data_IF_305758521744
#
_entry.id   IF_305758521744
#
_cell.length_a   1.000
_cell.length_b   1.000
_cell.length_c   1.000
_cell.angle_alpha   90.00
_cell.angle_beta   90.00
_cell.angle_gamma   90.00
#
_symmetry.space_group_name_H-M   'P 1'
#
loop_
_entity.id
_entity.type
_entity.pdbx_description
1 polymer ?
#
# COMPACT_ATOMS: atom_id res chain seq x y z
N UNK A 1 -2.95 -15.60 -20.75
CA UNK A 1 -2.63 -14.43 -20.80
C UNK A 1 -2.52 -13.86 -22.21
N UNK A 2 -2.68 -12.61 -22.45
CA UNK A 2 -2.57 -11.86 -23.85
C UNK A 2 -1.08 -11.95 -24.16
N UNK A 3 0.13 -11.38 -22.93
CA UNK A 3 1.48 -11.21 -23.61
C UNK A 3 1.64 -12.68 -22.84
N UNK A 4 1.44 -13.61 -23.04
CA UNK A 4 2.48 -14.81 -22.09
C UNK A 4 3.05 -14.95 -20.80
N UNK A 5 3.13 -13.64 -20.25
CA UNK A 5 4.04 -13.36 -18.93
C UNK A 5 3.29 -14.56 -17.98
N UNK A 6 3.82 -15.04 -17.43
CA UNK A 6 2.75 -16.07 -16.15
C UNK A 6 3.37 -15.93 -14.82
N UNK A 7 4.45 -15.24 -14.34
CA UNK A 7 4.91 -15.13 -13.11
C UNK A 7 4.77 -13.70 -12.46
N UNK A 8 3.99 -12.89 -12.88
CA UNK A 8 3.61 -11.46 -11.90
C UNK A 8 2.63 -11.68 -11.14
N UNK A 9 3.47 -10.90 -9.87
CA UNK A 9 2.98 -10.59 -8.34
C UNK A 9 2.50 -9.48 -8.30
N UNK A 10 1.80 -8.85 -8.19
CA UNK A 10 1.33 -7.54 -7.72
C UNK A 10 0.94 -7.58 -6.70
N UNK A 11 1.04 -6.28 -5.42
CA UNK A 11 0.92 -6.43 -3.92
C UNK A 11 0.57 -5.20 -4.03
N UNK A 12 -0.70 -4.93 -3.41
CA UNK A 12 -1.14 -3.54 -3.45
C UNK A 12 -1.23 -3.42 -1.73
N UNK A 13 -0.29 -2.11 -1.23
CA UNK A 13 -0.29 -1.96 -0.14
C UNK A 13 -1.82 -0.61 -0.11
N UNK A 14 -3.06 -1.45 0.67
CA UNK A 14 -3.76 -0.84 0.67
C UNK A 14 -4.29 0.22 1.68
N UNK A 15 -3.45 1.19 2.20
CA UNK A 15 -4.40 2.01 3.55
C UNK A 15 -5.43 3.28 3.14
N UNK A 16 -5.89 2.92 2.12
CA UNK A 16 -7.11 3.95 1.83
C UNK A 16 -6.85 4.97 1.07
N UNK A 17 -5.70 5.68 0.75
CA UNK A 17 -5.30 6.89 0.87
C UNK A 17 -4.38 7.20 -0.29
N UNK A 18 -4.30 8.49 -1.19
CA UNK A 18 -2.75 8.99 -1.18
C UNK A 18 -2.01 9.65 0.26
N UNK A 19 -1.36 8.30 0.54
CA UNK A 19 -0.06 8.26 1.28
C UNK A 19 0.70 8.97 1.56
N UNK A 20 1.71 9.36 0.87
CA UNK A 20 2.22 10.48 0.58
C UNK A 20 1.75 11.40 0.39
N UNK A 21 1.15 12.54 -0.04
CA UNK A 21 0.22 13.55 -0.31
C UNK A 21 -0.39 13.53 1.43
N UNK A 22 -1.40 12.39 1.87
CA UNK A 22 -1.63 12.59 3.06
C UNK A 22 -0.83 12.79 4.39
N UNK A 23 0.59 12.20 4.41
CA UNK A 23 1.56 12.24 4.79
C UNK A 23 2.01 13.76 4.80
N UNK A 24 2.06 14.50 3.77
CA UNK A 24 2.56 16.04 3.64
C UNK A 24 1.17 16.83 4.61
N UNK A 25 0.09 16.55 4.21
CA UNK A 25 -1.12 17.39 4.66
C UNK A 25 -1.16 17.26 6.42
N UNK A 26 -1.05 16.10 6.76
CA UNK A 26 -0.23 15.72 8.02
C UNK A 26 0.65 16.26 8.93
N UNK A 27 1.52 16.42 8.60
CA UNK A 27 2.73 17.25 8.87
C UNK A 27 2.72 18.61 8.86
N UNK A 28 2.20 19.20 7.44
CA UNK A 28 2.60 20.95 7.20
C UNK A 28 1.29 21.45 7.11
N UNK A 29 -0.03 20.44 7.20
CA UNK A 29 -1.17 21.53 7.01
C UNK A 29 -2.38 21.30 8.27
N UNK A 30 -2.21 20.54 9.23
CA UNK A 30 -2.54 20.54 10.68
C UNK A 30 -4.04 19.58 10.40
N UNK A 31 -3.64 18.26 9.86
CA UNK A 31 -4.12 16.95 9.32
C UNK A 31 -5.54 17.43 8.43
N UNK A 32 -5.69 18.28 7.61
CA UNK A 32 -6.43 19.31 6.47
C UNK A 32 -6.41 17.81 5.35
N UNK A 33 -7.27 16.97 5.38
CA UNK A 33 -7.40 15.91 4.50
C UNK A 33 -7.78 16.65 3.16
N UNK A 34 -7.28 17.01 1.74
CA UNK A 34 -7.88 17.19 0.51
C UNK A 34 -7.91 16.83 -0.17
N UNK A 35 -8.65 15.83 -1.14
CA UNK A 35 -8.36 14.85 -1.90
C UNK A 35 -7.40 13.79 -1.65
N UNK A 36 -7.33 13.39 -0.93
CA UNK A 36 -6.83 12.07 -0.02
C UNK A 36 -7.01 10.79 -0.18
N UNK A 37 -8.30 10.75 0.83
CA UNK A 37 -9.07 9.60 0.86
C UNK A 37 -9.63 8.72 -0.20
N UNK A 38 -9.40 7.68 -0.46
CA UNK A 38 -9.20 6.77 -1.80
C UNK A 38 -10.61 5.61 -1.31
N UNK A 39 -11.37 5.12 -1.98
CA UNK A 39 -12.41 4.47 -2.22
C UNK A 39 -12.10 3.27 -2.56
N UNK A 40 -11.63 3.17 -3.90
CA UNK A 40 -11.27 2.33 -4.44
C UNK A 40 -11.83 0.89 -5.30
N UNK A 41 -11.94 0.14 -6.31
CA UNK A 41 -12.65 -1.04 -6.37
C UNK A 41 -12.14 -2.18 -5.32
N UNK A 42 -12.82 -3.58 -5.44
CA UNK A 42 -12.58 -4.60 -4.93
C UNK A 42 -11.56 -5.55 -5.66
N UNK A 43 -10.33 -4.58 -5.39
CA UNK A 43 -9.19 -5.23 -6.29
C UNK A 43 -9.30 -7.06 -6.11
N UNK A 44 -9.90 -7.53 -5.43
CA UNK A 44 -10.00 -9.42 -5.66
C UNK A 44 -10.62 -9.67 -6.96
N UNK A 45 -12.14 -9.10 -6.58
CA UNK A 45 -13.30 -9.30 -7.84
C UNK A 45 -12.35 -8.35 -9.14
N UNK A 46 -12.05 -7.60 -9.07
CA UNK A 46 -10.84 -6.86 -9.82
C UNK A 46 -9.90 -8.09 -10.83
N UNK A 47 -9.07 -8.44 -9.89
CA UNK A 47 -8.10 -9.94 -10.37
C UNK A 47 -9.15 -11.02 -11.10
N UNK A 48 -10.23 -11.28 -10.42
CA UNK A 48 -10.99 -12.42 -10.92
C UNK A 48 -11.85 -11.76 -11.97
N UNK A 49 -11.99 -10.95 -12.68
CA UNK A 49 -12.72 -10.44 -14.01
C UNK A 49 -11.17 -10.74 -14.68
N UNK A 50 -9.73 -10.56 -14.76
CA UNK A 50 -9.12 -10.34 -15.45
C UNK A 50 -8.46 -12.09 -15.47
N UNK A 51 -9.33 -13.18 -14.73
CA UNK A 51 -8.78 -14.53 -14.89
C UNK A 51 -7.18 -14.56 -13.79
N UNK A 52 -7.19 -13.75 -12.99
CA UNK A 52 -5.71 -13.52 -12.22
C UNK A 52 -6.70 -14.19 -10.82
N UNK A 53 -5.76 -15.04 -10.23
CA UNK A 53 -5.76 -15.34 -8.64
C UNK A 53 -5.92 -14.41 -7.86
N UNK A 54 -6.89 -13.77 -6.77
CA UNK A 54 -7.21 -12.61 -6.49
C UNK A 54 -7.08 -13.02 -4.50
N UNK A 55 -6.13 -12.21 -4.24
CA UNK A 55 -5.87 -13.24 -2.89
C UNK A 55 -6.27 -11.50 -1.78
N UNK A 56 -7.02 -11.55 -0.47
CA UNK A 56 -6.93 -10.34 0.63
C UNK A 56 -6.57 -10.56 1.75
N UNK A 57 -5.55 -9.68 2.28
CA UNK A 57 -4.55 -10.36 3.59
C UNK A 57 -5.09 -8.83 4.29
N UNK A 58 -6.03 -9.31 5.65
CA UNK A 58 -6.39 -8.32 6.35
C UNK A 58 -6.09 -7.81 8.15
N UNK A 59 -4.89 -9.51 8.00
CA UNK A 59 -4.08 -9.41 9.41
C UNK A 59 -2.86 -9.71 9.02
N UNK A 60 -2.25 -9.19 9.77
CA UNK A 60 -0.22 -9.21 10.19
C UNK A 60 -0.24 -10.75 9.80
N UNK A 61 -0.84 -11.94 10.72
CA UNK A 61 -0.95 -13.14 10.94
C UNK A 61 -0.68 -13.97 9.37
N UNK A 62 -1.61 -13.49 8.49
CA UNK A 62 -2.18 -14.00 6.90
C UNK A 62 -1.06 -13.49 6.15
N UNK A 63 -0.04 -12.62 6.14
CA UNK A 63 1.38 -11.81 5.27
C UNK A 63 2.06 -13.00 4.71
N UNK A 64 2.37 -14.29 5.69
CA UNK A 64 3.30 -15.35 5.38
C UNK A 64 2.52 -16.18 4.51
N UNK A 65 1.23 -16.61 4.79
CA UNK A 65 0.77 -17.80 4.35
C UNK A 65 0.16 -16.88 2.91
N UNK A 66 -0.33 -15.91 2.45
CA UNK A 66 -0.57 -15.09 1.16
C UNK A 66 0.87 -14.83 0.01
N UNK A 67 2.19 -14.74 0.76
CA UNK A 67 2.79 -14.64 -0.01
C UNK A 67 3.12 -16.46 -0.73
N UNK A 68 3.19 -17.15 0.16
CA UNK A 68 3.48 -18.90 -0.01
C UNK A 68 2.56 -19.21 -0.91
N UNK A 69 1.15 -18.76 -0.93
CA UNK A 69 0.31 -19.01 -1.89
C UNK A 69 0.67 -18.37 -3.36
N UNK A 70 0.72 -17.19 -3.17
CA UNK A 70 0.89 -16.38 -4.08
C UNK A 70 2.33 -17.02 -5.19
N UNK A 71 3.38 -17.44 -4.45
CA UNK A 71 4.68 -17.62 -4.82
C UNK A 71 4.36 -19.29 -5.65
N UNK A 72 3.43 -20.31 -4.82
CA UNK A 72 2.99 -20.93 -5.45
C UNK A 72 2.12 -21.37 -6.51
N UNK A 73 1.46 -20.33 -7.00
CA UNK A 73 0.53 -20.10 -7.80
C UNK A 73 0.97 -19.80 -9.46
N UNK A 74 0.80 -21.03 -10.05
CA UNK A 74 1.40 -20.76 -11.69
C UNK A 74 0.35 -19.90 -12.14
N UNK A 75 1.12 -19.02 -12.72
CA UNK A 75 0.01 -17.72 -12.96
C UNK A 75 0.09 -16.31 -12.07
N UNK A 76 -0.54 -15.25 -12.59
CA UNK A 76 -0.67 -13.80 -12.20
C UNK A 76 -1.46 -13.80 -10.61
N UNK A 77 -1.13 -13.41 -9.35
CA UNK A 77 -1.49 -12.85 -8.13
C UNK A 77 -1.64 -11.64 -8.18
N UNK A 78 -3.06 -11.15 -7.44
CA UNK A 78 -3.13 -9.75 -6.99
C UNK A 78 -3.25 -9.83 -5.36
N UNK A 79 -2.38 -9.50 -4.61
CA UNK A 79 -2.64 -9.17 -2.93
C UNK A 79 -3.00 -8.33 -3.24
N UNK A 80 -4.14 -7.88 -2.02
CA UNK A 80 -4.32 -6.59 -1.91
C UNK A 80 -4.53 -6.82 0.02
N UNK A 81 -3.28 -6.12 0.30
CA UNK A 81 -3.07 -6.15 1.83
C UNK A 81 -3.65 -4.79 2.60
N UNK A 82 -4.48 -4.98 2.98
CA UNK A 82 -5.25 -4.05 3.78
C UNK A 82 -4.57 -3.64 5.58
N UNK A 83 -4.08 -2.23 5.33
CA UNK A 83 -2.82 -2.35 5.93
C UNK A 83 -2.95 -0.44 7.22
N UNK A 84 -2.86 0.06 7.88
CA UNK A 84 -3.04 0.85 8.68
C UNK A 84 -2.80 2.16 7.66
N UNK A 85 -4.05 2.64 7.97
CA UNK A 85 -4.24 4.60 7.24
C UNK A 85 -3.35 5.49 7.22
N UNK A 86 -3.05 5.72 8.32
CA UNK A 86 -2.41 6.54 9.14
C UNK A 86 -0.92 6.75 9.45
N UNK A 87 -0.10 5.87 8.66
CA UNK A 87 1.36 5.43 9.08
C UNK A 87 1.99 6.80 8.03
N UNK A 88 3.33 7.20 8.78
CA UNK A 88 4.22 7.90 8.12
C UNK A 88 5.29 6.96 7.50
N UNK A 89 5.84 7.41 6.48
CA UNK A 89 7.45 7.18 6.01
C UNK A 89 8.21 8.07 7.07
N UNK A 90 9.59 6.99 7.48
CA UNK A 90 10.40 8.27 8.49
C UNK A 90 11.75 7.07 8.47
N UNK A 91 12.60 7.66 8.12
CA UNK A 91 13.17 9.12 8.49
C UNK A 91 12.59 10.24 7.07
N UNK A 92 12.52 11.37 7.16
CA UNK A 92 12.07 12.10 6.19
C UNK A 92 13.00 13.30 6.77
N UNK A 93 13.45 14.09 5.40
CA UNK A 93 14.03 15.59 5.45
C UNK A 93 12.78 16.86 4.90
N UNK A 94 12.65 17.20 5.76
CA UNK A 94 11.56 18.29 5.39
C UNK A 94 11.71 19.04 4.39
N UNK A 95 11.00 20.17 3.26
CA UNK A 95 11.42 20.94 2.16
C UNK A 95 12.70 21.87 2.32
N UNK A 96 13.28 22.21 1.99
CA UNK A 96 14.50 23.26 2.63
C UNK A 96 15.30 23.10 4.27
N UNK A 97 15.29 21.73 4.46
CA UNK A 97 16.26 21.39 5.32
C UNK A 97 17.42 20.58 5.14
N UNK A 98 18.05 20.53 5.75
CA UNK A 98 19.71 19.80 5.79
C UNK A 98 19.34 18.35 6.54
N UNK A 99 20.69 17.21 5.51
CA UNK A 99 20.58 15.68 5.95
C UNK A 99 20.52 16.15 7.91
N UNK A 100 21.15 16.99 8.37
CA UNK A 100 21.01 16.66 9.75
C UNK A 100 20.44 17.07 10.25
N UNK A 101 18.94 17.87 9.63
CA UNK A 101 17.20 18.23 10.68
C UNK A 101 16.31 17.13 10.38
N UNK A 102 16.51 15.69 9.53
CA UNK A 102 15.67 15.15 9.44
C UNK A 102 14.74 14.79 10.56
N UNK A 103 13.77 14.45 10.30
CA UNK A 103 12.73 13.98 11.00
C UNK A 103 12.60 12.41 11.39
N UNK A 104 12.99 11.83 12.41
CA UNK A 104 13.32 10.03 12.89
C UNK A 104 12.18 9.51 13.35
N UNK A 105 11.27 10.31 13.82
CA UNK A 105 9.91 9.55 13.74
C UNK A 105 8.95 10.34 14.25
N UNK A 106 7.64 9.77 14.49
CA UNK A 106 6.72 10.93 14.21
C UNK A 106 6.38 11.41 15.95
N UNK A 107 6.25 13.05 15.34
CA UNK A 107 6.05 13.88 16.37
C UNK A 107 5.29 13.39 17.62
N UNK A 108 4.10 12.93 17.03
CA UNK A 108 2.49 12.58 17.73
C UNK A 108 2.04 11.54 18.18
N UNK A 109 3.56 10.32 18.11
CA UNK A 109 3.67 8.92 18.35
C UNK A 109 4.04 8.47 19.55
#
# INVERSE_FOLDING_TARGET
MQEGIKNVKVLIINNGFLGMVRQWQELFEGKRYSGTPLTGPDFVKLADAYGWKGIRVERSADVQAAIDEAMATDGPVLIDFRVEREVNVFPMVPQNKSIGEMITADPDM
#
